data_IF_880766777247
#
_entry.id   IF_880766777247
#
_cell.length_a   1.000
_cell.length_b   1.000
_cell.length_c   1.000
_cell.angle_alpha   90.00
_cell.angle_beta   90.00
_cell.angle_gamma   90.00
#
_symmetry.space_group_name_H-M   'P 1'
#
loop_
_entity.id
_entity.type
_entity.pdbx_description
1 polymer ?
#
# COMPACT_ATOMS: atom_id res chain seq x y z
N UNK A 1 -38.94 -3.91 -13.07
CA UNK A 1 -39.18 -4.75 -11.46
C UNK A 1 -40.11 -5.31 -11.39
N UNK A 2 -41.39 -5.13 -11.08
CA UNK A 2 -42.50 -5.81 -10.77
C UNK A 2 -42.51 -7.28 -11.50
N UNK A 3 -42.81 -6.49 -13.08
CA UNK A 3 -43.05 -7.70 -14.31
C UNK A 3 -41.74 -9.06 -14.23
N UNK A 4 -40.23 -8.68 -13.55
CA UNK A 4 -39.14 -9.76 -13.74
C UNK A 4 -39.36 -10.74 -12.87
N UNK A 5 -39.56 -9.74 -11.55
CA UNK A 5 -40.03 -10.16 -10.39
C UNK A 5 -40.79 -11.63 -10.31
N UNK A 6 -41.84 -11.05 -11.06
CA UNK A 6 -43.52 -11.95 -11.50
C UNK A 6 -42.88 -13.57 -12.36
N UNK A 7 -42.26 -12.71 -13.35
CA UNK A 7 -41.07 -13.97 -14.44
C UNK A 7 -40.69 -14.50 -14.12
N UNK A 8 -39.59 -14.12 -13.03
CA UNK A 8 -39.18 -15.66 -12.49
C UNK A 8 -39.82 -16.07 -11.19
N UNK A 9 -40.42 -15.89 -10.55
CA UNK A 9 -41.51 -16.59 -9.91
C UNK A 9 -42.12 -17.49 -10.53
N UNK A 10 -42.33 -17.03 -11.66
CA UNK A 10 -43.88 -18.33 -12.32
C UNK A 10 -42.46 -19.41 -13.31
N UNK A 11 -41.28 -18.95 -13.48
CA UNK A 11 -40.32 -20.16 -13.91
C UNK A 11 -39.94 -20.66 -13.12
N UNK A 12 -40.11 -20.60 -11.86
CA UNK A 12 -39.40 -21.20 -10.55
C UNK A 12 -40.92 -22.11 -10.22
N UNK A 13 -42.39 -21.52 -10.51
CA UNK A 13 -43.50 -22.56 -10.61
C UNK A 13 -43.53 -23.67 -11.45
N UNK A 14 -42.77 -22.87 -12.86
CA UNK A 14 -42.97 -24.06 -13.89
C UNK A 14 -41.67 -25.62 -13.95
N UNK A 15 -41.10 -25.28 -12.96
CA UNK A 15 -40.13 -25.99 -12.47
C UNK A 15 -40.16 -27.31 -11.54
N UNK A 16 -41.64 -27.30 -10.88
CA UNK A 16 -42.20 -28.57 -10.59
C UNK A 16 -42.44 -29.91 -11.18
N UNK A 17 -42.73 -29.35 -12.59
CA UNK A 17 -42.36 -30.66 -13.41
C UNK A 17 -40.78 -31.52 -13.71
N UNK A 18 -39.64 -30.49 -13.44
CA UNK A 18 -38.63 -30.93 -14.15
C UNK A 18 -38.01 -31.73 -12.44
N UNK A 19 -38.35 -31.35 -11.39
CA UNK A 19 -38.00 -32.37 -10.40
C UNK A 19 -38.81 -33.17 -10.27
N UNK A 20 -40.09 -33.74 -10.70
CA UNK A 20 -40.53 -34.85 -11.31
C UNK A 20 -39.96 -36.01 -12.49
N UNK A 21 -38.86 -34.98 -13.61
CA UNK A 21 -38.45 -35.56 -14.62
C UNK A 21 -37.05 -36.04 -13.81
N UNK A 22 -36.29 -35.51 -13.13
CA UNK A 22 -34.89 -35.85 -12.56
C UNK A 22 -35.44 -37.17 -11.49
N UNK A 23 -36.65 -36.86 -10.56
CA UNK A 23 -37.53 -38.16 -9.63
C UNK A 23 -37.40 -39.27 -10.54
N UNK A 24 -38.01 -39.32 -11.69
CA UNK A 24 -38.28 -40.18 -12.88
C UNK A 24 -36.92 -40.95 -13.21
N UNK A 25 -36.27 -40.48 -13.75
CA UNK A 25 -34.97 -40.50 -14.12
C UNK A 25 -34.32 -41.32 -13.16
N UNK A 26 -34.12 -41.04 -12.20
CA UNK A 26 -33.46 -41.75 -10.62
C UNK A 26 -34.12 -42.99 -10.72
N UNK A 27 -35.49 -42.55 -10.72
CA UNK A 27 -36.27 -44.20 -10.56
C UNK A 27 -36.29 -45.26 -11.50
N UNK A 28 -36.46 -44.50 -12.69
CA UNK A 28 -35.87 -45.33 -13.69
C UNK A 28 -34.37 -46.10 -13.87
N UNK A 29 -33.55 -45.47 -13.33
CA UNK A 29 -32.50 -45.83 -13.34
C UNK A 29 -32.00 -47.10 -12.36
N UNK A 30 -32.70 -46.54 -11.11
CA UNK A 30 -32.65 -47.26 -9.98
C UNK A 30 -33.58 -49.07 -10.20
N UNK A 31 -34.02 -48.82 -10.86
CA UNK A 31 -35.24 -49.62 -12.00
C UNK A 31 -34.65 -51.06 -12.78
N UNK A 32 -33.77 -50.07 -13.36
CA UNK A 32 -32.09 -51.01 -14.90
C UNK A 32 -31.59 -51.60 -13.77
N UNK A 33 -31.15 -50.77 -12.78
CA UNK A 33 -30.04 -51.62 -12.31
C UNK A 33 -30.55 -52.50 -11.81
N UNK A 34 -31.48 -52.65 -10.46
CA UNK A 34 -32.30 -53.62 -10.14
C UNK A 34 -32.95 -55.07 -11.66
N UNK A 35 -33.12 -54.36 -11.97
CA UNK A 35 -33.40 -54.95 -13.71
C UNK A 35 -31.91 -56.16 -14.05
N UNK A 36 -30.87 -55.25 -13.91
CA UNK A 36 -29.40 -56.11 -14.70
C UNK A 36 -29.14 -57.00 -13.67
N UNK A 37 -29.20 -56.58 -11.93
CA UNK A 37 -28.72 -57.07 -11.02
C UNK A 37 -29.77 -58.89 -10.60
N UNK A 38 -30.88 -58.56 -11.30
CA UNK A 38 -31.52 -59.82 -11.36
C UNK A 38 -31.35 -61.05 -12.37
N UNK A 39 -30.10 -60.05 -13.42
CA UNK A 39 -30.27 -60.95 -14.71
C UNK A 39 -28.43 -61.46 -14.75
N UNK A 40 -27.51 -60.74 -13.69
CA UNK A 40 -26.36 -60.89 -13.90
C UNK A 40 -25.97 -61.97 -13.20
N UNK A 41 -25.17 -63.28 -13.40
CA UNK A 41 -24.84 -64.68 -13.15
C UNK A 41 -23.86 -64.64 -12.05
N UNK A 42 -23.63 -63.47 -11.77
CA UNK A 42 -22.17 -63.46 -10.86
C UNK A 42 -22.46 -62.05 -10.29
N UNK A 43 -22.34 -61.95 -8.32
CA UNK A 43 -22.56 -61.23 -7.76
C UNK A 43 -21.12 -59.91 -7.76
N UNK A 44 -20.24 -60.20 -8.66
CA UNK A 44 -18.96 -59.01 -8.73
C UNK A 44 -19.82 -58.20 -9.84
N UNK A 45 -20.21 -59.09 -11.05
CA UNK A 45 -20.85 -57.94 -12.16
C UNK A 45 -22.04 -57.20 -11.76
N UNK A 46 -22.70 -57.51 -10.87
CA UNK A 46 -23.72 -56.88 -10.29
C UNK A 46 -23.45 -55.58 -9.46
N UNK A 47 -22.38 -55.97 -9.00
CA UNK A 47 -21.60 -54.84 -8.32
C UNK A 47 -21.25 -53.88 -9.03
N UNK A 48 -20.42 -54.11 -9.74
CA UNK A 48 -19.79 -53.16 -11.17
C UNK A 48 -21.13 -52.47 -11.77
N UNK A 49 -22.03 -52.93 -11.94
CA UNK A 49 -23.40 -52.73 -12.74
C UNK A 49 -24.07 -51.39 -12.07
N UNK A 50 -23.89 -51.85 -10.68
CA UNK A 50 -24.64 -50.57 -9.68
C UNK A 50 -23.44 -49.82 -9.12
N UNK A 51 -22.65 -49.45 -9.18
CA UNK A 51 -21.58 -48.34 -8.89
C UNK A 51 -21.28 -47.70 -10.07
N UNK A 52 -21.58 -48.44 -11.67
CA UNK A 52 -21.71 -46.94 -13.15
C UNK A 52 -23.06 -46.94 -12.97
N UNK A 53 -24.08 -47.23 -12.53
CA UNK A 53 -25.16 -46.88 -12.58
C UNK A 53 -25.49 -45.44 -11.72
N UNK A 54 -24.57 -45.65 -10.07
CA UNK A 54 -24.92 -44.85 -9.45
C UNK A 54 -23.78 -43.89 -9.58
N UNK A 55 -22.83 -43.93 -10.21
CA UNK A 55 -21.77 -42.71 -11.00
C UNK A 55 -22.67 -42.41 -12.01
N UNK A 56 -23.03 -42.79 -13.03
CA UNK A 56 -24.35 -42.27 -14.01
C UNK A 56 -24.86 -41.40 -13.49
N UNK A 57 -26.05 -41.31 -12.45
CA UNK A 57 -26.63 -41.08 -11.80
C UNK A 57 -26.22 -40.08 -10.67
N UNK A 58 -25.25 -40.05 -10.03
CA UNK A 58 -24.45 -38.89 -9.67
C UNK A 58 -23.62 -38.16 -10.63
N UNK A 59 -23.75 -38.16 -11.79
CA UNK A 59 -23.10 -36.97 -12.99
C UNK A 59 -24.50 -36.51 -13.99
N UNK A 60 -25.40 -37.19 -13.11
CA UNK A 60 -26.61 -36.31 -14.46
C UNK A 60 -27.53 -35.47 -12.89
N UNK A 61 -27.12 -35.78 -11.69
CA UNK A 61 -27.74 -34.85 -10.79
C UNK A 61 -26.54 -33.97 -10.42
N UNK A 62 -25.24 -33.47 -10.55
CA UNK A 62 -24.64 -32.63 -10.27
C UNK A 62 -24.57 -31.60 -10.82
N UNK A 63 -24.52 -31.44 -12.57
CA UNK A 63 -24.71 -30.16 -13.46
C UNK A 63 -25.95 -29.58 -13.21
N UNK A 64 -26.70 -29.95 -13.27
CA UNK A 64 -28.22 -29.75 -12.45
C UNK A 64 -28.34 -28.41 -11.50
N UNK A 65 -27.67 -29.10 -10.01
CA UNK A 65 -27.62 -28.54 -9.04
C UNK A 65 -26.41 -27.33 -9.02
N UNK A 66 -25.65 -27.34 -9.75
CA UNK A 66 -24.61 -26.24 -9.85
C UNK A 66 -24.96 -24.83 -10.69
N UNK A 67 -25.47 -25.20 -12.02
CA UNK A 67 -25.74 -24.55 -13.14
C UNK A 67 -27.36 -23.66 -12.15
N UNK A 68 -28.06 -24.86 -11.31
CA UNK A 68 -29.45 -23.92 -11.24
C UNK A 68 -29.19 -23.09 -9.67
N UNK A 69 -27.68 -23.43 -8.72
CA UNK A 69 -27.37 -22.06 -7.87
C UNK A 69 -26.71 -20.81 -8.19
N UNK A 70 -25.91 -21.30 -9.44
CA UNK A 70 -25.54 -20.00 -10.43
C UNK A 70 -26.25 -19.08 -10.42
N UNK A 71 -27.41 -19.52 -11.30
CA UNK A 71 -28.68 -18.75 -11.26
C UNK A 71 -29.52 -18.31 -10.54
N UNK A 72 -29.40 -18.77 -9.28
CA UNK A 72 -30.14 -18.73 -7.95
C UNK A 72 -29.94 -17.48 -7.62
N UNK A 73 -28.36 -17.71 -7.25
CA UNK A 73 -27.73 -16.54 -6.98
C UNK A 73 -27.35 -15.34 -7.87
N UNK A 74 -27.70 -15.36 -9.03
CA UNK A 74 -28.09 -14.22 -9.98
C UNK A 74 -29.34 -14.10 -9.57
N UNK A 75 -30.45 -14.27 -9.28
CA UNK A 75 -31.75 -13.89 -8.68
C UNK A 75 -31.68 -13.46 -7.71
N UNK A 76 -30.65 -13.55 -6.69
CA UNK A 76 -30.68 -13.23 -5.27
C UNK A 76 -29.99 -11.48 -5.42
N UNK A 77 -28.77 -11.91 -6.11
CA UNK A 77 -28.37 -10.60 -6.67
C UNK A 77 -29.12 -9.58 -7.39
N UNK A 78 -30.18 -9.95 -7.47
CA UNK A 78 -30.92 -8.68 -8.60
C UNK A 78 -32.29 -8.44 -7.77
N UNK A 79 -32.42 -9.68 -6.90
CA UNK A 79 -33.65 -9.39 -6.23
C UNK A 79 -33.60 -8.84 -4.67
N UNK A 80 -32.04 -8.68 -4.24
CA UNK A 80 -31.74 -7.64 -3.22
C UNK A 80 -31.93 -6.30 -3.11
N UNK A 81 -33.07 -5.51 -1.98
CA UNK A 81 -32.96 -4.17 -2.55
C UNK A 81 -32.12 -3.38 -1.46
N UNK A 82 -30.86 -3.96 -2.55
CA UNK A 82 -29.77 -2.71 -1.65
C UNK A 82 -29.22 -1.44 -2.48
N UNK A 83 -28.66 -0.53 -1.69
CA UNK A 83 -27.70 0.59 -2.93
C UNK A 83 -27.56 0.58 -3.64
N UNK A 84 -27.36 0.44 -4.68
CA UNK A 84 -26.59 -0.35 -6.07
C UNK A 84 -27.26 -0.74 -7.39
N UNK A 85 -26.40 -0.39 -8.17
CA UNK A 85 -26.93 -0.64 -9.31
C UNK A 85 -26.87 -2.32 -9.56
N UNK A 86 -28.19 -3.13 -9.28
CA UNK A 86 -28.42 -4.58 -9.54
C UNK A 86 -27.89 -5.46 -10.70
N UNK A 87 -27.63 -4.05 -11.81
CA UNK A 87 -26.84 -5.30 -12.83
C UNK A 87 -25.48 -4.96 -13.11
N UNK A 88 -24.92 -3.57 -12.46
CA UNK A 88 -23.74 -3.36 -12.05
C UNK A 88 -22.71 -4.60 -10.92
N UNK A 89 -23.73 -5.07 -10.43
CA UNK A 89 -23.77 -6.15 -9.12
C UNK A 89 -23.44 -7.45 -9.60
N UNK A 90 -24.17 -7.39 -10.91
CA UNK A 90 -24.21 -8.90 -11.05
C UNK A 90 -23.07 -9.10 -12.26
N UNK A 91 -23.04 -8.52 -12.60
CA UNK A 91 -21.32 -7.70 -13.77
C UNK A 91 -20.16 -7.81 -12.69
N UNK A 92 -20.18 -7.91 -11.45
CA UNK A 92 -18.99 -8.67 -10.37
C UNK A 92 -19.16 -9.45 -9.98
N UNK A 93 -20.27 -10.21 -9.94
CA UNK A 93 -20.58 -11.49 -9.11
C UNK A 93 -19.90 -12.51 -10.03
N UNK A 94 -19.23 -13.43 -9.61
CA UNK A 94 -18.96 -14.65 -10.36
C UNK A 94 -19.86 -15.58 -10.74
N UNK A 95 -19.55 -16.13 -11.82
CA UNK A 95 -20.87 -17.23 -12.97
C UNK A 95 -20.63 -18.46 -11.83
N UNK A 96 -19.54 -18.65 -11.01
CA UNK A 96 -19.33 -19.79 -10.07
C UNK A 96 -18.86 -19.36 -9.09
N UNK A 97 -19.40 -19.53 -8.22
CA UNK A 97 -19.26 -18.68 -6.71
C UNK A 97 -18.47 -19.48 -5.51
N UNK A 98 -18.62 -20.83 -5.85
CA UNK A 98 -18.09 -21.67 -5.35
C UNK A 98 -16.86 -22.54 -5.69
N UNK A 99 -16.38 -21.83 -6.89
CA UNK A 99 -15.02 -21.93 -7.51
C UNK A 99 -14.89 -23.72 -8.06
N UNK A 100 -15.83 -24.55 -8.00
CA UNK A 100 -16.21 -25.34 -8.13
C UNK A 100 -16.75 -24.96 -10.06
N UNK A 101 -15.93 -24.44 -11.03
CA UNK A 101 -16.15 -25.03 -12.16
C UNK A 101 -16.68 -26.23 -12.92
N UNK A 102 -17.74 -26.33 -13.66
CA UNK A 102 -18.06 -27.72 -13.32
C UNK A 102 -17.18 -28.76 -14.64
N UNK A 103 -17.03 -29.87 -14.17
CA UNK A 103 -15.89 -30.81 -15.17
C UNK A 103 -16.68 -30.23 -16.14
N UNK A 104 -17.44 -30.22 -16.80
CA UNK A 104 -17.79 -30.46 -18.45
C UNK A 104 -17.91 -29.10 -18.59
N UNK A 105 -17.70 -27.96 -18.14
CA UNK A 105 -17.19 -26.59 -18.27
C UNK A 105 -16.40 -26.35 -18.56
N UNK A 106 -15.32 -26.97 -17.95
CA UNK A 106 -13.74 -26.83 -17.36
C UNK A 106 -13.38 -27.81 -18.58
N UNK A 107 -13.64 -28.65 -18.85
CA UNK A 107 -13.30 -29.51 -20.49
C UNK A 107 -13.87 -29.18 -21.48
N UNK A 108 -14.60 -28.04 -21.75
CA UNK A 108 -15.43 -27.44 -22.65
C UNK A 108 -13.90 -26.58 -23.07
N UNK A 109 -13.86 -25.29 -21.98
CA UNK A 109 -12.87 -23.81 -21.78
C UNK A 109 -11.58 -24.75 -22.21
N UNK A 110 -11.48 -25.84 -21.73
CA UNK A 110 -9.52 -26.22 -21.79
C UNK A 110 -9.50 -26.93 -23.79
N UNK A 111 -10.54 -27.54 -24.24
CA UNK A 111 -10.56 -27.57 -25.54
C UNK A 111 -11.04 -26.72 -26.15
N UNK A 112 -11.76 -25.68 -26.51
CA UNK A 112 -11.64 -24.20 -26.77
C UNK A 112 -10.24 -23.50 -26.56
N UNK A 113 -9.79 -23.30 -25.54
CA UNK A 113 -8.45 -22.62 -25.25
C UNK A 113 -7.06 -23.44 -26.25
N UNK A 114 -7.54 -24.44 -26.69
CA UNK A 114 -6.16 -25.46 -26.76
C UNK A 114 -6.47 -25.76 -28.53
N UNK A 115 -7.61 -25.17 -29.08
CA UNK A 115 -7.56 -24.87 -30.44
C UNK A 115 -6.96 -24.34 -30.99
N UNK A 116 -6.21 -24.49 -32.04
CA UNK A 116 -5.10 -24.00 -32.81
C UNK A 116 -5.49 -22.57 -33.72
N UNK A 117 -7.14 -23.05 -34.32
CA UNK A 117 -7.62 -22.22 -35.17
C UNK A 117 -8.13 -21.25 -34.69
N UNK A 118 -8.37 -21.14 -33.35
CA UNK A 118 -8.79 -19.79 -32.66
C UNK A 118 -7.65 -19.16 -31.88
N UNK A 119 -6.54 -19.78 -31.76
CA UNK A 119 -5.37 -19.10 -31.23
C UNK A 119 -4.47 -18.39 -32.41
N UNK A 120 -4.56 -19.28 -33.49
CA UNK A 120 -4.06 -18.82 -34.88
C UNK A 120 -5.15 -17.29 -35.34
N UNK A 121 -6.45 -17.13 -35.00
CA UNK A 121 -7.25 -15.94 -35.32
C UNK A 121 -7.40 -15.68 -34.34
N UNK A 122 -6.38 -15.55 -33.70
CA UNK A 122 -6.24 -14.09 -32.82
C UNK A 122 -6.61 -14.22 -31.04
N UNK A 123 -7.49 -15.43 -30.65
CA UNK A 123 -8.66 -14.75 -29.47
C UNK A 123 -7.40 -15.18 -28.29
N UNK A 124 -6.12 -15.05 -28.04
CA UNK A 124 -5.34 -15.43 -26.83
C UNK A 124 -5.78 -14.41 -26.27
N UNK A 125 -5.89 -12.71 -26.12
CA UNK A 125 -6.49 -11.83 -25.14
C UNK A 125 -7.58 -12.36 -24.52
N UNK A 126 -8.85 -12.61 -25.21
CA UNK A 126 -10.28 -13.23 -24.99
C UNK A 126 -10.18 -14.37 -23.65
N UNK A 127 -9.31 -15.25 -24.19
CA UNK A 127 -9.28 -16.09 -23.03
C UNK A 127 -8.65 -15.48 -22.16
N UNK A 128 -7.39 -14.90 -21.52
CA UNK A 128 -6.88 -14.26 -20.47
C UNK A 128 -7.91 -13.71 -20.33
N UNK A 129 -9.08 -12.66 -20.39
CA UNK A 129 -9.72 -12.05 -20.20
C UNK A 129 -10.40 -12.68 -19.65
N UNK A 130 -10.95 -14.00 -20.04
CA UNK A 130 -12.13 -14.78 -19.29
C UNK A 130 -12.00 -15.38 -18.02
N UNK A 131 -10.16 -15.44 -18.25
CA UNK A 131 -9.75 -16.13 -17.30
C UNK A 131 -9.86 -15.39 -15.93
N UNK A 132 -9.15 -14.23 -16.15
CA UNK A 132 -9.16 -12.88 -14.91
C UNK A 132 -10.45 -12.73 -14.44
N UNK A 133 -11.39 -12.41 -15.61
CA UNK A 133 -12.84 -12.39 -15.08
C UNK A 133 -13.25 -13.81 -14.14
N UNK A 134 -12.45 -14.95 -14.18
CA UNK A 134 -12.87 -16.59 -13.56
C UNK A 134 -11.87 -16.95 -12.88
N UNK A 135 -11.47 -16.31 -11.64
CA UNK A 135 -10.19 -16.41 -10.95
C UNK A 135 -10.66 -18.12 -10.33
N UNK A 136 -9.46 -18.67 -9.73
CA UNK A 136 -9.50 -19.30 -9.05
C UNK A 136 -10.09 -19.18 -7.70
N UNK A 137 -10.40 -20.24 -6.50
CA UNK A 137 -11.18 -19.91 -5.65
C UNK A 137 -10.71 -18.38 -4.51
N UNK A 138 -11.36 -17.60 -4.58
CA UNK A 138 -11.20 -16.54 -3.16
C UNK A 138 -10.64 -14.96 -3.97
N UNK A 139 -9.39 -15.23 -5.21
CA UNK A 139 -9.32 -14.23 -6.07
C UNK A 139 -10.22 -13.47 -6.20
N UNK A 140 -9.86 -11.98 -6.53
CA UNK A 140 -10.53 -11.05 -6.71
C UNK A 140 -10.92 -10.90 -8.45
N UNK A 141 -12.04 -11.07 -9.35
CA UNK A 141 -12.01 -10.70 -10.64
C UNK A 141 -11.50 -9.34 -10.99
N UNK A 142 -10.84 -10.20 -11.93
CA UNK A 142 -9.28 -8.65 -12.72
C UNK A 142 -9.99 -8.26 -14.36
N UNK A 143 -9.73 -6.93 -14.60
CA UNK A 143 -9.96 -6.85 -15.87
C UNK A 143 -8.68 -6.54 -16.70
N UNK A 144 -8.47 -8.15 -17.75
CA UNK A 144 -7.49 -8.41 -18.11
C UNK A 144 -7.03 -6.81 -19.45
N UNK A 145 -8.15 -6.02 -19.88
CA UNK A 145 -8.01 -5.21 -20.65
C UNK A 145 -7.98 -4.01 -20.23
N UNK A 146 -7.93 -3.78 -19.34
CA UNK A 146 -7.96 -2.68 -17.93
C UNK A 146 -9.62 -2.11 -18.77
N UNK A 147 -9.74 -0.43 -17.87
CA UNK A 147 -10.87 -0.02 -18.03
C UNK A 147 -10.82 0.71 -19.35
N UNK A 148 -10.05 0.85 -19.03
CA UNK A 148 -9.79 1.82 -20.57
C UNK A 148 -10.08 1.20 -22.01
N UNK A 149 -9.44 0.12 -21.98
CA UNK A 149 -9.22 -0.59 -22.95
C UNK A 149 -10.79 -1.01 -23.60
N UNK A 150 -11.19 -1.77 -22.42
CA UNK A 150 -12.45 -2.28 -22.35
C UNK A 150 -13.52 -1.74 -22.79
N UNK A 151 -13.63 0.28 -22.37
CA UNK A 151 -14.62 0.71 -22.44
C UNK A 151 -13.77 1.54 -24.34
N UNK A 152 -12.97 1.33 -24.84
CA UNK A 152 -12.47 1.05 -26.25
C UNK A 152 -13.32 0.57 -27.07
N UNK A 153 -12.77 -1.41 -26.82
CA UNK A 153 -13.73 -2.00 -27.27
C UNK A 153 -14.86 -2.26 -27.66
N UNK A 154 -15.63 -1.66 -25.79
CA UNK A 154 -17.17 -1.46 -26.03
C UNK A 154 -17.73 -0.73 -27.08
N UNK A 155 -16.75 0.20 -27.05
CA UNK A 155 -17.55 1.72 -28.03
C UNK A 155 -17.62 1.39 -29.04
N UNK A 156 -16.66 0.34 -29.89
CA UNK A 156 -16.54 0.49 -31.37
C UNK A 156 -17.72 0.39 -31.97
N UNK A 157 -17.97 0.78 -33.39
CA UNK A 157 -19.47 0.80 -33.81
C UNK A 157 -19.60 -0.71 -34.21
N UNK A 158 -20.51 -1.16 -34.88
CA UNK A 158 -21.49 -2.17 -35.63
C UNK A 158 -20.46 -2.61 -36.86
N UNK A 159 -19.62 -1.87 -37.65
CA UNK A 159 -18.98 -1.83 -38.80
C UNK A 159 -17.71 -2.47 -38.53
N UNK A 160 -17.27 -2.33 -37.52
CA UNK A 160 -15.81 -2.53 -37.12
C UNK A 160 -16.14 -4.19 -36.26
N UNK A 161 -17.05 -4.89 -35.65
CA UNK A 161 -17.24 -5.60 -35.40
C UNK A 161 -17.49 -6.87 -36.67
N UNK A 162 -18.48 -6.09 -37.58
CA UNK A 162 -18.80 -6.77 -38.88
C UNK A 162 -17.41 -7.06 -39.94
N UNK A 163 -16.19 -6.66 -39.63
CA UNK A 163 -15.46 -7.55 -40.35
C UNK A 163 -14.66 -8.33 -39.85
N UNK A 164 -15.05 -9.20 -38.69
CA UNK A 164 -14.50 -10.81 -38.77
C UNK A 164 -14.06 -10.65 -37.87
N UNK A 165 -13.82 -12.15 -36.57
CA UNK A 165 -12.67 -11.89 -36.00
C UNK A 165 -11.32 -11.57 -35.83
N UNK A 166 -10.60 -12.04 -36.87
CA UNK A 166 -9.54 -12.45 -37.33
C UNK A 166 -9.06 -10.58 -37.80
N UNK A 167 -9.67 -9.54 -37.82
CA UNK A 167 -9.34 -8.05 -38.38
C UNK A 167 -10.02 -7.43 -36.70
N UNK A 168 -10.68 -7.95 -35.99
CA UNK A 168 -10.64 -7.06 -34.63
C UNK A 168 -9.94 -7.50 -33.63
N UNK A 169 -9.61 -9.16 -33.32
CA UNK A 169 -8.43 -9.44 -32.79
C UNK A 169 -6.94 -8.61 -33.31
N UNK A 170 -6.78 -8.57 -34.04
CA UNK A 170 -5.93 -7.77 -34.61
C UNK A 170 -5.62 -6.30 -34.02
N UNK A 171 -6.58 -5.74 -34.46
CA UNK A 171 -6.84 -4.41 -33.79
C UNK A 171 -6.60 -4.28 -32.13
N UNK A 172 -7.76 -5.26 -31.27
CA UNK A 172 -6.96 -5.30 -30.10
C UNK A 172 -5.83 -5.65 -29.21
N UNK A 173 -5.00 -6.33 -30.25
CA UNK A 173 -3.74 -7.14 -30.00
C UNK A 173 -2.71 -6.14 -30.50
N UNK A 174 -3.08 -5.16 -31.26
CA UNK A 174 -2.16 -3.44 -31.75
C UNK A 174 -2.66 -2.41 -30.50
N UNK A 175 -3.56 -2.60 -29.88
CA UNK A 175 -3.93 -1.53 -28.78
C UNK A 175 -3.01 -2.25 -27.36
N UNK A 176 -3.37 -3.63 -27.32
CA UNK A 176 -2.61 -3.96 -25.68
C UNK A 176 -0.94 -3.70 -25.75
N UNK A 177 -0.60 -3.76 -27.76
CA UNK A 177 0.92 -3.36 -27.57
C UNK A 177 1.23 -2.05 -27.49
N UNK A 178 0.33 -0.99 -27.71
CA UNK A 178 0.52 0.12 -27.51
C UNK A 178 0.09 0.58 -25.90
N UNK A 179 -0.66 -0.39 -25.07
CA UNK A 179 -0.94 -0.14 -23.85
C UNK A 179 0.41 -0.21 -22.92
N UNK A 180 1.11 -1.71 -23.53
CA UNK A 180 2.23 -1.88 -22.79
C UNK A 180 3.57 -1.50 -22.84
N UNK A 181 3.45 -0.57 -24.44
CA UNK A 181 4.62 0.55 -24.86
C UNK A 181 4.73 1.37 -23.64
N UNK A 182 3.37 2.12 -23.76
CA UNK A 182 2.87 3.15 -22.89
C UNK A 182 3.23 3.22 -21.27
N UNK A 183 3.02 1.91 -20.75
CA UNK A 183 3.47 1.38 -19.60
C UNK A 183 4.55 0.50 -19.64
N UNK A 184 5.78 0.73 -20.46
CA UNK A 184 7.49 0.51 -20.78
C UNK A 184 7.84 1.87 -20.90
N UNK A 185 7.81 2.28 -21.29
CA UNK A 185 8.41 4.29 -20.72
C UNK A 185 8.02 4.54 -19.32
N UNK A 186 8.95 3.89 -18.42
CA UNK A 186 8.65 4.75 -17.24
C UNK A 186 8.58 6.49 -17.13
N UNK A 187 7.59 6.53 -16.59
CA UNK A 187 6.53 8.23 -16.89
C UNK A 187 8.05 9.00 -15.96
N UNK A 188 8.71 9.23 -16.73
CA UNK A 188 9.54 10.37 -15.80
C UNK A 188 9.97 10.72 -14.43
N UNK A 189 10.38 9.74 -13.29
CA UNK A 189 10.51 10.28 -12.06
C UNK A 189 11.60 11.08 -11.47
N UNK A 190 11.10 11.85 -11.71
CA UNK A 190 11.77 13.34 -10.58
C UNK A 190 13.12 12.34 -9.56
N UNK A 191 13.91 12.70 -9.90
CA UNK A 191 14.81 11.97 -8.92
C UNK A 191 14.79 12.60 -7.26
N UNK A 192 14.28 11.50 -5.68
CA UNK A 192 13.47 12.19 -4.93
C UNK A 192 14.67 13.42 -4.79
N UNK A 193 13.91 14.88 -4.85
CA UNK A 193 14.57 15.71 -4.33
C UNK A 193 15.09 15.40 -2.52
N UNK A 194 16.16 16.16 -2.53
CA UNK A 194 16.74 16.34 -1.25
C UNK A 194 16.76 17.58 -0.61
N UNK A 195 17.24 18.13 0.44
CA UNK A 195 17.05 19.32 1.21
C UNK A 195 18.33 19.37 2.34
N UNK A 196 18.31 20.71 1.72
CA UNK A 196 19.53 21.48 2.91
C UNK A 196 19.24 22.47 3.36
N UNK A 197 20.23 23.19 4.59
CA UNK A 197 20.27 24.80 4.65
C UNK A 197 20.60 25.47 3.85
N UNK A 198 20.71 25.89 2.88
CA UNK A 198 21.08 27.50 1.96
C UNK A 198 20.54 28.86 3.01
N UNK A 199 21.37 29.43 3.65
CA UNK A 199 21.57 30.32 4.76
C UNK A 199 20.56 30.30 5.68
N UNK A 200 20.06 30.84 5.80
CA UNK A 200 18.62 31.14 7.12
C UNK A 200 17.53 29.82 6.70
N UNK A 201 17.38 29.23 5.61
CA UNK A 201 15.96 28.46 4.86
C UNK A 201 16.63 27.18 4.51
N UNK A 202 15.43 26.29 4.76
CA UNK A 202 15.96 25.24 3.83
C UNK A 202 15.10 24.80 2.58
N UNK A 203 16.48 24.91 1.77
CA UNK A 203 16.43 25.04 0.31
C UNK A 203 16.61 23.48 -0.65
N UNK A 204 16.59 23.63 -1.93
CA UNK A 204 16.48 22.17 -2.49
C UNK A 204 18.29 21.68 -2.68
N UNK A 205 18.07 20.63 -2.14
CA UNK A 205 19.98 20.43 -2.61
C UNK A 205 19.86 19.98 -3.73
N UNK A 206 20.97 19.85 -4.57
CA UNK A 206 21.16 19.61 -5.70
C UNK A 206 21.24 18.08 -5.77
N UNK A 207 20.29 17.53 -7.16
CA UNK A 207 20.18 15.90 -7.19
C UNK A 207 21.55 15.35 -7.57
N UNK A 208 22.23 14.66 -6.74
CA UNK A 208 23.51 13.83 -7.19
C UNK A 208 22.88 12.83 -7.37
N UNK A 209 23.05 12.96 -9.13
CA UNK A 209 22.07 11.84 -9.86
C UNK A 209 22.65 10.61 -10.11
N UNK A 210 23.87 9.91 -9.53
CA UNK A 210 24.15 9.06 -9.25
C UNK A 210 25.42 8.27 -9.42
N UNK A 211 26.10 8.96 -7.70
CA UNK A 211 26.72 8.11 -7.03
C UNK A 211 26.63 8.37 -5.69
N UNK A 212 27.23 7.11 -5.07
CA UNK A 212 27.35 6.97 -3.75
C UNK A 212 28.20 8.09 -3.35
N UNK A 213 28.17 9.57 -2.74
CA UNK A 213 28.76 10.28 -2.79
C UNK A 213 29.71 10.63 -1.83
N UNK A 214 31.00 9.66 -1.51
CA UNK A 214 31.94 9.05 -0.73
C UNK A 214 31.89 10.45 0.23
N UNK A 215 31.87 11.44 -0.12
CA UNK A 215 31.82 12.94 0.80
C UNK A 215 31.18 12.97 1.57
N UNK A 216 29.21 13.15 0.78
CA UNK A 216 28.56 13.05 1.99
C UNK A 216 28.06 12.23 2.98
N UNK A 217 28.41 10.52 2.41
CA UNK A 217 28.39 9.26 3.29
C UNK A 217 29.44 9.95 4.01
N UNK A 218 30.60 10.38 4.13
CA UNK A 218 31.79 10.67 4.97
C UNK A 218 31.26 11.54 5.95
N UNK A 219 30.76 12.50 5.61
CA UNK A 219 30.35 14.24 6.43
C UNK A 219 29.21 13.61 7.25
N UNK A 220 27.98 12.35 7.07
CA UNK A 220 27.09 12.09 7.76
C UNK A 220 27.93 10.61 8.45
N UNK A 221 28.37 9.74 8.27
CA UNK A 221 29.22 9.51 9.36
C UNK A 221 29.64 10.06 10.40
N UNK A 222 30.68 11.03 9.93
CA UNK A 222 31.53 11.89 11.19
C UNK A 222 30.45 12.57 12.09
N UNK A 223 29.52 13.33 11.65
CA UNK A 223 28.73 13.65 12.42
C UNK A 223 27.58 12.51 12.93
N UNK A 224 27.14 11.17 12.51
CA UNK A 224 26.85 9.97 13.13
C UNK A 224 27.75 10.21 14.57
N UNK A 225 29.05 9.65 14.46
CA UNK A 225 29.88 9.51 15.40
C UNK A 225 29.95 10.53 16.49
N UNK A 226 30.15 11.67 15.93
CA UNK A 226 30.22 12.60 17.21
C UNK A 226 29.06 12.69 18.14
N UNK A 227 27.83 12.39 17.14
CA UNK A 227 26.42 12.95 18.40
C UNK A 227 26.52 11.06 19.14
N UNK A 228 27.03 10.22 18.49
CA UNK A 228 26.53 8.94 19.38
C UNK A 228 27.39 9.10 20.68
N UNK A 229 28.19 9.48 20.31
CA UNK A 229 29.48 9.69 21.61
C UNK A 229 28.80 10.65 22.53
N UNK A 230 28.33 11.74 22.01
CA UNK A 230 27.71 12.61 22.82
C UNK A 230 26.45 12.24 23.70
N UNK A 231 25.78 11.81 23.12
CA UNK A 231 24.40 10.90 23.26
C UNK A 231 24.67 9.94 24.53
N UNK A 232 25.60 8.67 23.76
CA UNK A 232 26.05 7.78 25.10
C UNK A 232 27.03 8.65 26.31
N UNK A 233 27.46 9.38 25.91
CA UNK A 233 27.88 10.10 27.51
C UNK A 233 26.35 10.75 27.96
N UNK A 234 25.88 11.34 27.44
CA UNK A 234 24.79 12.03 28.75
C UNK A 234 23.69 10.82 28.60
N UNK A 235 23.44 9.88 28.32
CA UNK A 235 22.51 9.03 28.51
C UNK A 235 23.51 8.29 29.92
N UNK A 236 24.77 7.90 29.96
CA UNK A 236 25.20 7.90 31.18
C UNK A 236 24.95 8.39 32.11
N UNK A 237 25.23 9.81 32.19
CA UNK A 237 25.27 10.65 33.09
C UNK A 237 23.69 10.62 33.45
N UNK A 238 22.86 10.97 32.74
CA UNK A 238 21.50 10.96 33.24
C UNK A 238 21.15 10.58 34.31
N UNK A 239 20.91 10.08 35.57
CA UNK A 239 20.10 9.66 36.72
C UNK A 239 18.91 8.39 36.45
N UNK A 240 17.81 9.08 35.29
CA UNK A 240 16.83 8.27 35.15
C UNK A 240 17.16 7.88 33.61
N UNK A 241 18.11 7.69 32.79
CA UNK A 241 18.32 6.83 31.86
C UNK A 241 17.80 5.44 31.60
N UNK A 242 17.28 5.19 30.81
CA UNK A 242 16.96 3.47 30.72
C UNK A 242 18.45 2.95 30.01
N UNK A 243 19.39 1.82 31.04
CA UNK A 243 20.00 1.29 30.64
C UNK A 243 20.13 0.71 29.47
N UNK A 244 19.44 -0.22 29.21
CA UNK A 244 18.94 -0.64 27.45
C UNK A 244 18.99 0.47 26.59
N UNK A 245 18.92 1.89 26.68
CA UNK A 245 18.90 2.90 25.64
C UNK A 245 20.74 2.99 25.57
N UNK A 246 20.94 3.57 26.70
CA UNK A 246 22.33 4.12 26.67
C UNK A 246 23.40 2.75 25.66
N UNK A 247 22.77 1.39 26.29
CA UNK A 247 23.62 0.38 25.63
C UNK A 247 23.54 0.21 24.27
N UNK A 248 22.06 0.58 23.78
CA UNK A 248 22.45 0.63 21.97
C UNK A 248 23.09 1.84 21.38
N UNK A 249 22.68 3.05 22.16
CA UNK A 249 23.61 3.95 21.66
C UNK A 249 25.40 3.74 21.61
N UNK A 250 25.55 3.38 23.08
CA UNK A 250 27.09 2.59 23.14
C UNK A 250 27.86 1.53 21.71
N UNK A 251 26.85 0.80 22.02
CA UNK A 251 27.42 -0.41 20.99
C UNK A 251 27.10 0.45 18.92
N UNK A 252 25.96 1.22 19.28
CA UNK A 252 25.67 2.00 17.18
C UNK A 252 27.40 2.65 17.77
N UNK A 253 27.41 3.79 18.44
CA UNK A 253 29.44 4.54 18.32
C UNK A 253 30.23 3.59 18.66
N UNK A 254 30.46 2.30 19.21
CA UNK A 254 31.06 1.47 18.76
C UNK A 254 31.46 0.57 17.61
N UNK A 255 30.32 0.10 16.78
CA UNK A 255 30.81 0.21 15.24
C UNK A 255 30.67 0.70 14.36
N UNK A 256 30.67 1.95 14.68
CA UNK A 256 30.92 2.86 13.41
C UNK A 256 31.96 3.27 12.87
N UNK A 257 32.80 2.62 11.97
CA UNK A 257 34.48 2.49 11.44
C UNK A 257 34.70 4.43 10.84
N UNK A 258 35.74 4.87 10.76
CA UNK A 258 36.35 5.82 10.66
C UNK A 258 36.05 6.47 9.29
N UNK A 259 36.07 5.21 8.04
CA UNK A 259 35.85 5.79 6.45
C UNK A 259 34.21 5.30 6.11
N UNK A 260 33.58 5.65 5.46
CA UNK A 260 32.37 5.21 4.80
C UNK A 260 32.51 3.82 3.71
N UNK A 261 33.84 3.69 3.71
CA UNK A 261 33.91 2.55 2.50
C UNK A 261 34.17 1.08 3.80
N UNK A 262 34.17 1.49 4.71
CA UNK A 262 34.45 0.33 5.75
C UNK A 262 33.18 0.09 6.40
N UNK A 263 32.46 0.85 6.64
CA UNK A 263 30.48 0.72 6.98
C UNK A 263 29.70 -0.38 6.64
N UNK A 264 29.35 -1.18 7.28
CA UNK A 264 28.46 -2.49 6.83
C UNK A 264 27.14 -1.40 7.07
N UNK A 265 26.68 -1.09 5.72
CA UNK A 265 25.23 -0.36 5.98
C UNK A 265 24.03 -1.71 6.23
N UNK A 266 24.12 -2.73 6.37
CA UNK A 266 23.07 -3.85 7.18
C UNK A 266 22.98 -3.34 8.24
N UNK A 267 24.73 -4.04 9.02
CA UNK A 267 24.17 -3.78 10.03
C UNK A 267 24.50 -2.14 11.04
N UNK A 268 24.15 -1.51 10.57
CA UNK A 268 23.80 0.44 10.89
C UNK A 268 22.41 0.36 10.81
N UNK A 269 21.71 -0.59 10.12
CA UNK A 269 20.26 -0.25 9.76
C UNK A 269 19.81 -1.53 10.81
N UNK A 270 20.38 -2.67 11.26
CA UNK A 270 19.77 -3.22 12.41
C UNK A 270 19.92 -2.12 13.77
N UNK A 271 21.22 -1.36 13.88
CA UNK A 271 21.39 -0.54 15.16
C UNK A 271 20.54 0.31 15.18
N UNK A 272 20.47 0.69 13.95
CA UNK A 272 19.44 2.09 14.14
C UNK A 272 17.99 1.54 13.91
N UNK A 273 17.18 0.42 13.78
CA UNK A 273 15.77 0.10 13.86
C UNK A 273 15.85 -0.03 15.61
N UNK A 274 17.17 -1.10 15.97
CA UNK A 274 16.94 -1.67 17.50
C UNK A 274 16.86 -0.19 18.51
N UNK A 275 17.34 0.99 18.14
CA UNK A 275 17.37 2.41 18.47
C UNK A 275 16.14 2.65 19.05
N UNK A 276 15.27 2.39 17.24
CA UNK A 276 14.09 3.40 17.16
C UNK A 276 12.83 2.46 17.92
N UNK A 277 13.13 0.73 17.84
CA UNK A 277 12.42 0.01 19.09
C UNK A 277 12.38 0.20 20.39
N UNK A 278 13.62 0.82 21.02
CA UNK A 278 14.04 1.19 22.06
C UNK A 278 13.07 2.74 22.29
N UNK A 279 13.28 3.55 21.93
CA UNK A 279 12.22 5.08 22.13
C UNK A 279 10.95 4.97 21.89
N UNK A 280 10.45 4.08 20.96
CA UNK A 280 8.52 3.23 20.80
C UNK A 280 8.36 3.18 22.04
N UNK A 281 9.07 1.99 22.31
CA UNK A 281 8.65 1.51 23.83
C UNK A 281 8.54 2.46 24.92
N UNK A 282 9.64 3.46 24.63
CA UNK A 282 9.53 4.36 26.05
C UNK A 282 8.34 5.41 25.95
N UNK A 283 8.22 5.59 24.59
CA UNK A 283 6.82 6.76 24.42
C UNK A 283 5.33 5.94 24.96
N UNK A 284 5.52 4.78 24.46
CA UNK A 284 4.26 3.90 24.52
C UNK A 284 3.75 3.17 25.82
N UNK A 285 5.08 3.18 27.07
CA UNK A 285 4.93 2.88 28.24
C UNK A 285 4.16 3.85 29.14
N UNK A 286 4.37 5.58 28.63
CA UNK A 286 3.42 6.72 29.36
C UNK A 286 4.68 6.68 30.07
N UNK A 287 6.09 6.13 29.99
CA UNK A 287 7.45 6.63 30.68
C UNK A 287 8.15 7.48 30.33
N UNK A 288 7.31 8.59 29.49
CA UNK A 288 7.75 9.92 29.38
C UNK A 288 8.37 10.96 30.56
N UNK A 289 8.03 10.07 31.88
CA UNK A 289 8.40 11.25 33.08
C UNK A 289 9.70 10.73 33.48
N UNK A 290 10.17 9.49 32.75
CA UNK A 290 11.85 8.55 33.14
C UNK A 290 12.95 9.08 32.00
N UNK A 291 12.62 9.58 31.01
CA UNK A 291 13.22 10.53 29.91
C UNK A 291 12.88 11.77 29.58
N UNK A 292 13.93 13.14 30.06
CA UNK A 292 13.55 14.06 29.83
C UNK A 292 13.58 14.45 28.45
N UNK A 293 12.95 15.21 28.01
CA UNK A 293 12.86 16.04 26.21
C UNK A 293 14.37 15.54 25.58
N UNK A 294 15.35 16.10 26.47
CA UNK A 294 16.63 16.12 25.56
C UNK A 294 16.82 14.66 25.30
N UNK A 295 17.50 13.71 25.86
CA UNK A 295 17.73 12.41 25.91
C UNK A 295 17.26 12.15 24.45
N UNK A 296 15.80 12.03 24.60
CA UNK A 296 15.02 11.88 23.13
C UNK A 296 15.37 12.29 21.61
N UNK A 297 15.54 13.71 21.91
CA UNK A 297 15.78 14.44 21.11
C UNK A 297 16.64 13.95 20.34
N UNK A 298 18.09 13.85 20.95
CA UNK A 298 19.27 13.27 20.42
C UNK A 298 19.58 12.03 20.14
N UNK A 299 18.81 11.17 20.48
CA UNK A 299 18.58 9.79 19.83
C UNK A 299 17.73 9.83 18.55
N UNK A 300 16.76 10.36 19.00
CA UNK A 300 16.11 11.14 17.44
C UNK A 300 16.82 11.69 16.47
N UNK A 301 17.60 12.45 16.75
CA UNK A 301 18.35 13.23 15.39
C UNK A 301 19.58 11.83 15.28
N UNK A 302 19.85 10.96 16.55
CA UNK A 302 20.94 9.87 15.81
C UNK A 302 20.30 9.30 14.93
N UNK A 303 19.01 8.55 15.14
CA UNK A 303 18.41 7.88 13.87
C UNK A 303 18.15 8.51 12.63
N UNK A 304 17.80 10.13 12.77
CA UNK A 304 18.06 10.63 11.32
C UNK A 304 19.13 10.32 10.69
N UNK A 305 20.12 10.96 11.15
CA UNK A 305 21.60 11.29 10.40
C UNK A 305 22.06 9.57 9.98
N UNK A 306 21.66 8.63 10.98
CA UNK A 306 21.93 7.15 10.48
C UNK A 306 21.00 6.84 9.31
N UNK A 307 19.66 6.99 9.33
CA UNK A 307 18.95 7.31 7.86
C UNK A 307 19.76 7.88 6.66
N UNK A 308 19.78 8.83 7.35
CA UNK A 308 20.81 9.56 5.43
C UNK A 308 22.19 9.17 5.42
N UNK A 309 22.55 8.60 6.31
CA UNK A 309 23.55 7.80 5.65
C UNK A 309 23.73 6.82 4.76
N UNK A 310 22.28 5.87 5.37
CA UNK A 310 22.18 4.70 4.62
C UNK A 310 21.31 4.87 2.96
N UNK A 311 20.92 6.20 2.80
CA UNK A 311 20.11 6.73 1.90
C UNK A 311 21.84 6.83 0.26
N UNK A 312 23.05 6.66 1.04
CA UNK A 312 23.86 6.97 0.54
C UNK A 312 24.32 5.84 -0.11
N UNK A 313 23.84 4.81 0.80
CA UNK A 313 24.17 3.39 -0.33
C UNK A 313 23.07 2.78 -1.65
N UNK A 314 23.08 2.62 -2.63
CA UNK A 314 21.69 2.51 -3.80
C UNK A 314 21.63 1.59 -3.19
N UNK A 315 21.86 0.37 -3.08
CA UNK A 315 21.01 -1.25 -2.59
C UNK A 315 19.83 -0.58 -1.53
N UNK A 316 20.42 -0.50 -0.49
CA UNK A 316 19.58 0.37 0.68
C UNK A 316 18.59 0.85 0.15
N UNK A 317 18.18 2.20 -0.55
CA UNK A 317 17.70 3.18 -1.17
C UNK A 317 16.61 1.96 -2.07
N UNK A 318 17.11 1.12 -2.86
CA UNK A 318 15.86 0.57 -3.72
C UNK A 318 14.52 -0.45 -2.46
N UNK A 319 15.55 -1.13 -1.43
CA UNK A 319 15.21 -2.02 -0.74
C UNK A 319 13.94 -1.35 0.00
N UNK A 320 14.61 -0.27 0.98
CA UNK A 320 13.61 0.91 1.78
C UNK A 320 12.55 1.25 0.53
N UNK A 321 12.56 1.87 -0.60
CA UNK A 321 11.32 1.78 -1.67
C UNK A 321 10.43 0.61 -2.20
N UNK A 322 10.64 -0.58 -1.81
CA UNK A 322 10.28 -1.66 -2.00
C UNK A 322 9.72 -2.12 -0.56
N UNK A 323 10.10 -2.14 0.44
CA UNK A 323 8.97 -2.12 1.84
C UNK A 323 8.07 -0.83 2.25
N UNK A 324 8.79 0.20 1.44
CA UNK A 324 7.70 1.58 1.53
C UNK A 324 6.04 0.68 0.86
N UNK A 325 6.75 0.16 -0.07
CA UNK A 325 5.58 0.29 -1.58
C UNK A 325 4.47 -1.03 -0.70
N UNK A 326 4.87 -2.15 0.10
CA UNK A 326 4.44 -3.13 0.33
C UNK A 326 3.65 -2.89 1.87
N UNK A 327 4.29 -1.73 2.59
CA UNK A 327 3.99 -1.31 3.64
C UNK A 327 2.53 -0.33 3.73
N UNK A 328 2.19 -0.08 2.36
CA UNK A 328 1.07 0.84 2.21
C UNK A 328 -0.05 0.12 2.03
N UNK A 329 -1.29 0.37 3.03
CA UNK A 329 -2.44 -0.87 2.85
C UNK A 329 -3.20 -0.38 1.66
N UNK A 330 -3.92 -1.84 1.28
CA UNK A 330 -4.43 -1.52 0.17
C UNK A 330 -5.90 -0.79 0.75
N UNK A 331 -6.47 0.27 -0.25
CA UNK A 331 -7.10 1.59 -0.05
C UNK A 331 -7.40 2.19 0.85
N UNK A 332 -5.32 2.52 1.40
CA UNK A 332 -5.42 3.86 2.05
C UNK A 332 -4.44 5.12 1.56
N UNK A 333 -4.13 4.74 -0.30
CA UNK A 333 -3.10 5.18 -0.73
C UNK A 333 -3.97 6.75 -0.90
N UNK A 334 -4.79 7.10 -1.56
CA UNK A 334 -5.69 8.70 -0.83
C UNK A 334 -5.08 9.38 0.51
N UNK A 335 -5.86 8.23 1.68
CA UNK A 335 -5.06 9.14 2.51
C UNK A 335 -4.07 8.96 3.13
N UNK A 336 -2.95 8.68 2.60
CA UNK A 336 -1.48 8.58 2.70
C UNK A 336 -1.15 9.92 1.86
N UNK A 337 -1.63 10.34 0.06
CA UNK A 337 -2.03 11.21 -0.39
C UNK A 337 -2.19 12.39 0.36
N UNK A 338 -3.30 13.10 0.78
CA UNK A 338 -3.80 14.01 1.74
C UNK A 338 -2.94 14.09 3.05
N UNK A 339 -2.72 13.49 3.19
CA UNK A 339 -1.20 13.28 4.71
C UNK A 339 -0.38 14.02 4.22
N UNK A 340 0.45 13.38 3.22
CA UNK A 340 1.86 14.32 2.75
C UNK A 340 1.76 15.45 1.95
N UNK A 341 0.33 15.72 1.49
CA UNK A 341 -0.06 17.01 0.81
C UNK A 341 0.12 18.57 1.72
N UNK A 342 -0.51 18.32 3.19
CA UNK A 342 -0.66 18.52 4.55
C UNK A 342 1.08 19.09 4.64
N UNK A 343 2.21 18.49 4.69
CA UNK A 343 3.50 18.72 4.57
C UNK A 343 3.88 20.00 4.17
N UNK A 344 3.13 19.81 2.29
CA UNK A 344 3.75 21.27 1.46
C UNK A 344 3.00 22.09 1.70
N UNK A 345 1.85 21.79 2.17
CA UNK A 345 1.15 23.38 2.86
C UNK A 345 1.50 24.03 3.84
N UNK A 346 1.93 23.35 5.18
CA UNK A 346 2.71 23.74 6.07
C UNK A 346 3.93 24.57 5.99
N UNK A 347 4.51 23.76 4.94
CA UNK A 347 5.93 24.31 4.30
C UNK A 347 6.11 25.58 3.42
N UNK A 348 4.85 25.79 2.32
CA UNK A 348 4.69 26.97 1.89
C UNK A 348 3.91 28.15 3.40
N UNK A 349 3.38 28.12 4.20
CA UNK A 349 2.82 28.50 5.64
C UNK A 349 4.07 29.49 6.06
N UNK A 350 5.67 28.89 5.75
CA UNK A 350 6.64 29.37 6.87
C UNK A 350 7.90 29.85 5.72
N UNK A 351 7.63 30.75 5.10
CA UNK A 351 8.29 31.43 3.46
C UNK A 351 9.92 31.82 4.36
N UNK A 352 9.89 32.12 5.84
CA UNK A 352 11.05 32.54 6.54
C UNK A 352 12.01 31.12 7.17
N UNK A 353 11.36 30.08 6.67
CA UNK A 353 12.78 28.95 7.07
C UNK A 353 12.69 28.16 5.87
N UNK A 354 11.37 28.24 4.93
CA UNK A 354 11.59 27.08 3.81
C UNK A 354 11.92 28.04 2.72
N UNK A 355 12.31 27.46 1.95
CA UNK A 355 12.61 28.57 0.51
C UNK A 355 11.10 27.97 -0.59
N UNK A 356 11.11 29.01 -1.27
CA UNK A 356 9.93 28.78 -2.50
C UNK A 356 10.34 27.20 -3.40
N UNK A 357 11.32 27.29 -3.57
CA UNK A 357 12.11 26.03 -4.75
C UNK A 357 11.63 24.96 -3.57
N UNK A 358 11.93 24.85 -2.11
CA UNK A 358 11.70 23.20 -1.67
C UNK A 358 10.20 23.20 -1.51
N UNK A 359 9.44 24.26 -1.56
CA UNK A 359 7.72 24.29 -1.82
C UNK A 359 7.49 23.56 -2.83
N UNK A 360 7.93 24.50 -4.11
CA UNK A 360 7.68 24.08 -5.04
C UNK A 360 7.91 22.48 -5.42
N UNK A 361 9.31 21.69 -4.97
CA UNK A 361 9.38 20.36 -4.78
C UNK A 361 8.56 19.47 -4.08
N UNK A 362 8.14 19.85 -3.04
CA UNK A 362 7.08 18.91 -2.66
C UNK A 362 5.40 19.13 -2.96
N UNK A 363 4.99 20.38 -3.63
CA UNK A 363 4.08 20.19 -4.81
C UNK A 363 3.86 19.72 -5.92
N UNK A 364 5.11 19.24 -6.21
CA UNK A 364 5.35 18.54 -8.03
C UNK A 364 5.18 17.41 -7.46
N UNK A 365 5.76 16.94 -6.27
CA UNK A 365 5.56 15.72 -5.84
C UNK A 365 4.37 15.23 -5.24
N UNK A 366 3.33 15.91 -4.48
CA UNK A 366 2.07 15.90 -4.38
C UNK A 366 1.11 15.89 -5.55
N UNK A 367 1.46 16.62 -6.79
CA UNK A 367 0.65 16.67 -8.49
C UNK A 367 1.09 15.19 -8.60
N UNK A 368 2.25 14.81 -8.52
CA UNK A 368 2.93 13.11 -9.45
C UNK A 368 1.64 12.26 -8.61
N UNK A 369 1.74 12.56 -7.08
CA UNK A 369 1.03 11.53 -6.70
C UNK A 369 -0.65 11.29 -6.86
N UNK A 370 -1.02 12.68 -7.00
CA UNK A 370 -2.60 13.08 -7.33
C UNK A 370 -3.24 12.51 -9.30
N UNK A 371 -1.72 13.07 -9.43
CA UNK A 371 -2.60 12.27 -11.21
C UNK A 371 -2.36 11.22 -11.54
N UNK A 372 -1.75 9.87 -10.18
CA UNK A 372 -1.66 8.81 -10.47
C UNK A 372 -3.10 7.97 -10.08
N UNK A 373 -4.10 8.63 -9.19
CA UNK A 373 -4.89 8.24 -8.55
C UNK A 373 -6.00 7.95 -9.15
N UNK A 374 -5.98 7.84 -10.75
CA UNK A 374 -6.99 7.84 -11.56
C UNK A 374 -6.09 6.67 -12.59
N UNK A 375 -4.97 6.06 -11.94
CA UNK A 375 -4.80 4.96 -12.84
C UNK A 375 -4.34 4.05 -12.25
N UNK A 376 -3.38 2.44 -12.56
CA UNK A 376 -3.19 1.67 -11.89
C UNK A 376 -2.73 1.53 -10.54
N UNK A 377 -3.08 0.88 -9.36
CA UNK A 377 -2.68 0.98 -7.99
C UNK A 377 -1.22 0.89 -7.79
N UNK A 378 -0.69 -0.28 -8.58
CA UNK A 378 0.81 -0.14 -8.63
C UNK A 378 1.82 1.23 -8.77
N UNK A 379 0.89 1.89 -10.31
CA UNK A 379 1.77 3.26 -10.32
C UNK A 379 1.30 4.28 -9.45
N UNK A 380 0.38 4.23 -8.62
CA UNK A 380 -0.13 5.29 -7.62
C UNK A 380 0.86 5.28 -6.52
N UNK A 381 0.97 3.58 -5.66
CA UNK A 381 2.19 3.29 -4.76
C UNK A 381 3.37 3.81 -5.52
N UNK A 382 3.21 3.52 -6.40
CA UNK A 382 5.51 3.94 -6.77
C UNK A 382 5.32 5.36 -6.59
N UNK A 383 4.20 6.39 -6.99
CA UNK A 383 4.44 7.90 -6.93
C UNK A 383 4.28 8.20 -5.33
N UNK A 384 3.39 7.45 -4.52
CA UNK A 384 3.77 7.84 -2.94
C UNK A 384 4.80 7.51 -2.24
N UNK A 385 5.29 6.60 -2.41
CA UNK A 385 6.50 5.80 -2.08
C UNK A 385 7.39 7.06 -2.18
N UNK A 386 7.51 7.18 -3.59
CA UNK A 386 8.37 8.58 -3.97
C UNK A 386 8.31 9.83 -3.25
N UNK A 387 7.04 10.06 -2.97
CA UNK A 387 6.34 11.34 -2.12
C UNK A 387 6.30 11.48 -0.58
N UNK A 388 6.61 9.81 -0.30
CA UNK A 388 7.07 9.79 1.44
C UNK A 388 8.62 9.90 1.29
N UNK A 389 9.47 9.32 0.55
CA UNK A 389 10.70 9.80 0.50
C UNK A 389 11.15 11.26 0.64
N UNK A 390 10.45 11.54 -0.32
CA UNK A 390 11.28 12.93 -0.19
C UNK A 390 10.75 14.14 0.78
N UNK A 391 9.31 13.73 1.09
CA UNK A 391 8.56 14.17 2.44
C UNK A 391 9.64 14.28 3.88
N UNK A 392 10.15 13.35 4.08
CA UNK A 392 11.13 12.24 4.88
C UNK A 392 12.16 13.34 4.77
N UNK A 393 12.72 13.32 3.83
CA UNK A 393 14.17 14.03 3.18
C UNK A 393 13.78 15.37 3.89
N UNK A 394 12.26 16.00 3.56
CA UNK A 394 12.43 17.73 4.02
C UNK A 394 12.27 17.48 5.45
N UNK A 395 11.47 16.24 6.00
CA UNK A 395 11.24 16.65 7.64
C UNK A 395 12.65 16.66 8.20
N UNK A 396 13.08 15.79 7.98
CA UNK A 396 14.56 15.19 8.88
C UNK A 396 15.35 16.58 8.35
N UNK A 397 15.66 17.37 7.01
CA UNK A 397 16.33 18.66 7.27
C UNK A 397 15.83 19.65 8.55
N UNK A 398 14.70 19.96 8.24
CA UNK A 398 13.81 20.81 9.08
C UNK A 398 13.98 20.26 10.49
N UNK A 399 14.04 19.24 11.10
CA UNK A 399 14.67 18.42 12.29
C UNK A 399 15.96 18.98 12.65
N UNK A 400 17.14 19.30 11.60
CA UNK A 400 18.51 19.34 11.43
C UNK A 400 18.33 20.77 11.87
N UNK A 401 17.67 21.81 10.95
CA UNK A 401 17.31 23.23 10.63
C UNK A 401 17.28 23.59 12.27
N UNK A 402 16.15 23.20 12.88
CA UNK A 402 15.63 23.09 14.10
C UNK A 402 16.56 23.50 15.22
N UNK A 403 17.22 22.17 15.39
CA UNK A 403 18.27 21.85 16.17
C UNK A 403 19.84 22.82 16.09
N UNK A 404 20.04 23.21 14.89
CA UNK A 404 21.39 23.80 14.89
C UNK A 404 20.88 25.39 15.10
N UNK A 405 19.34 25.39 15.36
CA UNK A 405 18.53 26.89 15.40
C UNK A 405 18.79 27.03 17.41
N UNK A 406 18.39 25.89 17.66
CA UNK A 406 18.71 25.45 19.08
C UNK A 406 20.01 25.87 20.16
N UNK A 407 21.14 25.23 19.19
CA UNK A 407 22.38 25.14 20.01
C UNK A 407 22.48 26.84 19.78
N UNK A 408 22.46 27.71 18.46
CA UNK A 408 22.81 28.89 17.94
C UNK A 408 21.78 29.74 19.07
N UNK A 409 20.88 29.56 20.22
CA UNK A 409 20.27 30.20 20.87
C UNK A 409 21.20 29.97 22.34
N UNK A 410 21.60 31.03 22.43
CA UNK A 410 22.75 31.25 23.97
C UNK A 410 21.12 30.99 24.84
N UNK A 411 21.16 30.71 25.94
CA UNK A 411 20.56 30.64 27.12
C UNK A 411 20.34 32.75 27.39
N UNK A 412 19.45 32.81 27.23
CA UNK A 412 18.89 33.98 27.33
C UNK A 412 17.80 34.80 26.08
N UNK A 413 18.16 33.90 25.07
CA UNK A 413 17.66 34.87 23.75
C UNK A 413 16.54 34.83 23.42
N UNK A 414 15.13 35.02 24.14
CA UNK A 414 14.19 35.24 24.03
C UNK A 414 13.34 35.22 22.94
N UNK A 415 13.47 36.59 22.01
CA UNK A 415 13.37 37.06 20.79
C UNK A 415 13.45 35.47 19.34
N UNK A 416 14.29 34.68 19.61
CA UNK A 416 14.67 33.64 18.55
C UNK A 416 13.81 32.88 19.14
N UNK A 417 13.79 32.33 20.54
CA UNK A 417 13.01 31.03 20.62
C UNK A 417 11.32 31.22 20.39
N UNK A 418 10.94 32.11 19.90
CA UNK A 418 9.08 32.13 19.52
C UNK A 418 9.31 31.74 18.09
N UNK A 419 10.33 32.20 18.09
CA UNK A 419 10.50 31.91 15.66
C UNK A 419 10.92 30.00 15.95
N UNK A 420 11.39 29.74 16.54
CA UNK A 420 12.31 28.43 16.60
C UNK A 420 11.09 27.88 17.08
N UNK A 421 10.62 28.14 17.96
CA UNK A 421 9.12 26.98 18.78
C UNK A 421 7.69 26.79 17.78
N UNK A 422 7.84 28.19 17.00
CA UNK A 422 6.36 28.28 16.09
C UNK A 422 7.08 27.09 14.94
N UNK A 423 8.45 27.12 14.43
CA UNK A 423 8.89 26.48 13.05
C UNK A 423 8.74 25.05 13.66
N UNK A 424 9.50 24.97 14.43
CA UNK A 424 9.80 23.39 15.22
C UNK A 424 8.57 22.74 15.85
N UNK A 425 7.44 23.05 16.08
CA UNK A 425 6.19 22.58 16.03
C UNK A 425 5.59 22.03 15.15
N UNK A 426 5.15 23.22 14.16
CA UNK A 426 4.98 23.09 12.38
C UNK A 426 5.77 21.67 11.76
N UNK A 427 7.29 21.48 12.05
CA UNK A 427 7.85 20.46 11.55
C UNK A 427 8.45 19.45 12.45
N UNK A 428 8.68 19.59 13.39
CA UNK A 428 9.00 18.42 14.38
C UNK A 428 8.64 17.77 15.00
N UNK A 429 7.11 17.66 15.71
CA UNK A 429 6.79 16.72 15.94
C UNK A 429 5.58 16.35 15.07
N UNK A 430 4.99 16.30 13.92
CA UNK A 430 4.65 15.49 12.56
C UNK A 430 5.81 14.80 12.21
N UNK A 431 6.87 15.75 12.31
CA UNK A 431 8.63 14.51 11.85
C UNK A 431 8.61 13.51 12.19
N UNK A 432 8.36 14.10 13.91
CA UNK A 432 9.09 13.11 14.76
C UNK A 432 8.17 11.39 14.49
N UNK A 433 6.86 11.44 14.86
CA UNK A 433 5.71 10.39 14.82
C UNK A 433 6.03 9.57 13.24
N UNK A 434 6.05 10.81 12.31
CA UNK A 434 6.87 9.80 11.10
C UNK A 434 7.57 8.95 10.37
N UNK A 435 8.59 10.02 11.56
CA UNK A 435 9.94 9.80 11.01
C UNK A 435 10.76 8.96 11.76
N UNK A 436 9.92 8.75 13.06
CA UNK A 436 10.68 7.39 14.45
C UNK A 436 10.45 6.26 14.33
N UNK A 437 9.57 5.31 13.36
CA UNK A 437 9.68 4.41 13.16
C UNK A 437 9.78 4.09 12.13
N UNK A 438 10.45 3.02 10.93
CA UNK A 438 10.18 2.17 10.01
C UNK A 438 9.17 2.80 8.97
N UNK A 439 8.93 2.72 7.77
CA UNK A 439 8.11 2.83 7.23
C UNK A 439 6.82 2.42 6.88
N UNK A 440 7.05 0.89 7.92
CA UNK A 440 6.46 0.08 7.89
C UNK A 440 5.04 0.81 9.41
N UNK A 441 6.21 0.45 10.24
CA UNK A 441 5.61 1.18 11.64
C UNK A 441 5.02 2.23 11.64
N UNK A 442 5.94 3.66 11.16
CA UNK A 442 5.49 4.73 10.66
C UNK A 442 3.71 4.68 9.79
N UNK A 443 4.00 3.80 9.26
CA UNK A 443 2.70 3.83 8.29
C UNK A 443 1.38 3.31 9.19
N UNK A 444 1.65 2.46 9.88
CA UNK A 444 0.41 1.98 11.12
C UNK A 444 0.40 2.95 12.49
N UNK A 445 1.85 3.77 12.71
CA UNK A 445 1.57 4.95 13.73
C UNK A 445 0.23 5.87 13.33
N UNK A 446 0.77 6.34 11.79
CA UNK A 446 -0.08 7.26 11.64
C UNK A 446 -1.40 7.28 11.19
N UNK A 447 -1.68 5.49 11.42
CA UNK A 447 -3.10 4.91 11.30
C UNK A 447 -3.87 4.98 12.61
N UNK A 448 -2.53 4.74 13.81
CA UNK A 448 -3.40 4.49 14.75
C UNK A 448 -3.50 6.13 16.03
N UNK A 449 -2.34 6.82 15.34
CA UNK A 449 -2.17 7.78 15.76
C UNK A 449 -2.61 9.54 15.69
N UNK A 450 -2.97 9.23 14.55
CA UNK A 450 -3.62 10.57 14.15
C UNK A 450 -4.57 11.50 14.69
N UNK A 451 -5.26 10.78 15.98
CA UNK A 451 -5.94 11.77 17.17
C UNK A 451 -5.37 11.76 18.31
N UNK A 452 -4.47 11.52 18.36
CA UNK A 452 -3.08 11.83 19.80
C UNK A 452 -2.19 12.95 18.92
N UNK A 453 -2.11 12.65 17.61
CA UNK A 453 -0.91 13.54 17.26
C UNK A 453 -1.62 15.24 17.57
N UNK A 454 -3.02 15.44 16.90
CA UNK A 454 -3.77 16.34 17.25
C UNK A 454 -3.74 16.93 18.96
N UNK A 455 -3.91 15.76 19.64
CA UNK A 455 -3.84 16.09 21.17
C UNK A 455 -2.78 16.25 21.55
N UNK A 456 -1.97 15.99 20.82
CA UNK A 456 0.01 16.57 21.00
C UNK A 456 0.17 17.53 21.56
N UNK A 457 -0.21 18.00 20.10
CA UNK A 457 -0.14 19.28 19.73
C UNK A 457 -0.41 20.29 20.42
N UNK A 458 -2.02 20.45 20.69
CA UNK A 458 -2.82 21.10 21.94
C UNK A 458 -2.09 21.19 22.65
N UNK A 459 -1.49 20.36 23.34
CA UNK A 459 -0.78 20.36 24.19
C UNK A 459 0.54 20.87 24.35
N UNK A 460 0.99 20.98 23.78
CA UNK A 460 2.56 21.47 23.63
C UNK A 460 2.21 22.98 22.87
N UNK A 461 1.43 23.22 22.34
CA UNK A 461 1.33 24.53 22.43
C UNK A 461 0.39 25.82 23.26
N UNK A 462 -0.31 24.93 24.51
CA UNK A 462 -0.62 25.24 25.75
C UNK A 462 0.36 25.60 26.62
N UNK A 463 1.48 23.93 26.60
CA UNK A 463 2.57 24.12 27.44
C UNK A 463 3.75 25.46 27.09
N UNK A 464 3.68 25.86 25.94
CA UNK A 464 4.70 26.73 25.32
C UNK A 464 3.75 27.97 25.01
N UNK A 465 2.33 27.96 25.52
CA UNK A 465 1.85 29.17 25.66
C UNK A 465 1.94 30.00 27.04
N UNK A 466 2.19 28.71 28.03
CA UNK A 466 2.36 28.70 29.20
C UNK A 466 4.29 29.41 29.68
N UNK A 467 5.07 28.86 29.07
CA UNK A 467 6.10 28.93 29.67
C UNK A 467 6.72 30.25 28.74
N UNK A 468 6.39 30.68 27.35
CA UNK A 468 6.38 32.02 27.21
C UNK A 468 5.70 33.36 27.83
N UNK A 469 4.36 32.60 28.73
CA UNK A 469 4.19 33.48 29.88
C UNK A 469 4.70 33.90 30.80
N UNK A 470 5.10 32.85 31.35
CA UNK A 470 5.63 32.76 32.64
C UNK A 470 7.44 33.60 32.28
N UNK A 471 8.11 33.25 31.11
CA UNK A 471 9.43 34.42 31.12
C UNK A 471 8.77 35.90 31.02
N UNK A 472 7.75 36.12 30.24
CA UNK A 472 7.71 37.65 30.20
C UNK A 472 7.32 37.93 31.68
N UNK A 473 6.58 37.24 32.53
CA UNK A 473 6.26 37.70 34.03
C UNK A 473 7.42 37.55 34.88
N UNK A 474 8.29 36.74 34.59
CA UNK A 474 9.98 36.70 35.09
C UNK A 474 10.59 38.11 34.84
N UNK A 475 10.28 38.29 33.66
CA UNK A 475 10.92 39.84 32.79
C UNK A 475 10.33 40.89 33.63
N UNK A 476 9.24 41.15 33.72
CA UNK A 476 8.46 42.47 34.28
C UNK A 476 8.67 42.59 35.55
N UNK A 477 8.83 41.70 36.68
CA UNK A 477 9.07 41.28 38.19
C UNK A 477 10.47 41.57 37.83
N UNK A 478 11.48 41.93 37.15
CA UNK A 478 12.89 42.05 37.44
C UNK A 478 12.99 43.73 36.93
N UNK A 479 11.88 44.21 36.37
CA UNK A 479 12.08 45.39 36.05
C UNK A 479 11.71 46.49 36.95
#
# INVERSE_FOLDING_TARGET
MAAIAKAAAKAVAANAPLKATVKAAAEAATAYAAYAAAYAADAADAADAAAKAADAAATATKPAGVSWRAVSNDVQVLTSSGPGDPMAMLLQTSLWPEADVPIWARKGWNLLRGDNALRDAGFAPWFAWYEDLLPPSGATPTDHFGKELTRRIALQPDEWWDRGAEAVNTDIAAWLAERDVKKAVPAQVPAAYRFSQEGKRIGVAPLDTGTTDPKSAQAFLDELRERAEMAAERLESARNAVPFLADEVSRLHNFLPAAAADLNPYLLRCRLASIDAAVATLQAAGSSRELSDDPTMQVTGLALIGRELLLSFPDLRTREREEIARAIPLGQEQRITDFLTETSKAAAQAPEVVSKQAVAALEAMAAMAQEAVDGPVEALRERIVEQIVVDRNFRSEAVRFGWRLWERMQPGALDGAEAVSKHFLIFGFAGLVGTLTTPVLGIAALFAGYGQIDRALKLLEEQFTKYTKEAKNSRDQKK
#
